data_IF_158614699994
#
_entry.id   IF_158614699994
#
_cell.length_a   1.000
_cell.length_b   1.000
_cell.length_c   1.000
_cell.angle_alpha   90.00
_cell.angle_beta   90.00
_cell.angle_gamma   90.00
#
_symmetry.space_group_name_H-M   'P 1'
#
loop_
_entity.id
_entity.type
_entity.pdbx_description
1 polymer ?
#
# COMPACT_ATOMS: atom_id res chain seq x y z
N UNK A 1 -14.47 -0.12 9.78
CA UNK A 1 -13.28 -0.30 9.66
C UNK A 1 -12.74 -1.85 9.39
N UNK A 2 -12.69 -2.75 8.51
CA UNK A 2 -12.85 -3.75 8.66
C UNK A 2 -10.69 -4.55 9.26
N UNK A 3 -10.64 -4.52 10.11
CA UNK A 3 -9.24 -5.51 10.45
C UNK A 3 -9.68 -7.16 9.75
N UNK A 4 -8.99 -7.26 8.58
CA UNK A 4 -8.83 -8.59 8.04
C UNK A 4 -8.27 -9.13 9.20
N UNK A 5 -8.47 -9.90 10.14
CA UNK A 5 -8.31 -10.67 11.40
C UNK A 5 -8.00 -12.55 10.65
N UNK A 6 -7.04 -13.02 11.01
CA UNK A 6 -6.27 -14.55 10.65
C UNK A 6 -7.57 -15.08 9.93
N UNK A 7 -8.91 -14.56 10.24
CA UNK A 7 -9.96 -16.56 9.17
C UNK A 7 -9.42 -15.99 7.74
N UNK A 8 -9.47 -14.57 7.24
CA UNK A 8 -9.29 -14.21 6.17
C UNK A 8 -7.78 -14.74 4.93
N UNK A 9 -7.08 -14.57 5.85
CA UNK A 9 -5.61 -15.11 5.58
C UNK A 9 -5.57 -16.64 6.09
N UNK A 10 -6.32 -17.57 6.97
CA UNK A 10 -6.30 -18.61 6.92
C UNK A 10 -6.92 -19.27 5.55
N UNK A 11 -8.04 -18.78 5.08
CA UNK A 11 -8.50 -19.22 4.12
C UNK A 11 -7.17 -19.38 2.36
N UNK A 12 -6.34 -18.10 2.32
CA UNK A 12 -5.94 -17.85 1.83
C UNK A 12 -4.69 -18.91 1.69
N UNK A 13 -4.08 -19.24 2.94
CA UNK A 13 -3.44 -20.30 3.42
C UNK A 13 -3.71 -21.67 3.16
N UNK A 14 -5.14 -22.41 3.19
CA UNK A 14 -5.70 -23.14 2.75
C UNK A 14 -5.09 -23.31 1.37
N UNK A 15 -5.55 -22.26 0.32
CA UNK A 15 -5.54 -22.86 -1.28
C UNK A 15 -4.11 -22.41 -1.84
N UNK A 16 -3.04 -21.77 -0.98
CA UNK A 16 -2.04 -21.51 -1.60
C UNK A 16 -0.72 -22.40 -1.07
N UNK A 17 -1.04 -22.93 0.26
CA UNK A 17 0.41 -23.93 0.94
C UNK A 17 1.27 -23.16 1.14
N UNK A 18 1.20 -21.95 0.39
CA UNK A 18 2.76 -20.68 0.59
C UNK A 18 2.28 -19.17 0.88
N UNK A 19 2.21 -18.58 1.88
CA UNK A 19 2.29 -17.41 1.93
C UNK A 19 3.04 -16.22 1.80
N UNK A 20 4.16 -16.71 1.17
CA UNK A 20 5.21 -16.00 0.43
C UNK A 20 4.92 -15.84 -1.14
N UNK A 21 4.56 -14.62 -1.29
CA UNK A 21 3.98 -13.77 -2.70
C UNK A 21 5.09 -13.15 -3.13
N UNK A 22 5.82 -12.90 -4.38
CA UNK A 22 6.81 -11.94 -5.07
C UNK A 22 6.01 -11.22 -5.69
N UNK A 23 4.56 -11.37 -6.13
CA UNK A 23 3.66 -10.44 -7.02
C UNK A 23 2.71 -9.85 -6.07
N UNK A 24 2.11 -8.91 -5.93
CA UNK A 24 0.84 -8.32 -5.25
C UNK A 24 0.42 -6.54 -5.56
N UNK A 25 -0.89 -6.56 -5.89
CA UNK A 25 -1.02 -4.87 -5.92
C UNK A 25 -1.92 -4.88 -5.03
N UNK A 26 -1.85 -3.77 -3.94
CA UNK A 26 -2.70 -3.22 -3.13
C UNK A 26 -3.34 -2.07 -3.62
N UNK A 27 -4.59 -1.77 -3.32
CA UNK A 27 -5.72 -0.93 -3.85
C UNK A 27 -6.25 -0.29 -2.87
N UNK A 28 -6.84 1.15 -3.21
CA UNK A 28 -7.50 1.71 -2.13
C UNK A 28 -8.01 2.94 -3.10
N UNK A 29 -9.66 3.08 -2.70
CA UNK A 29 -10.38 4.20 -3.09
C UNK A 29 -10.44 4.97 -1.82
N UNK A 30 -10.17 5.72 -1.75
CA UNK A 30 -10.14 6.91 -0.59
C UNK A 30 -10.51 8.42 -0.62
N UNK A 31 -11.33 8.77 0.56
CA UNK A 31 -10.85 10.42 0.67
C UNK A 31 -10.63 10.84 1.56
N UNK A 32 -9.37 11.92 1.46
CA UNK A 32 -8.47 12.31 2.20
C UNK A 32 -9.11 13.81 2.56
N UNK A 33 -9.78 14.20 4.09
CA UNK A 33 -9.91 15.26 4.25
C UNK A 33 -9.31 16.31 4.92
N UNK A 34 -8.28 15.65 5.91
CA UNK A 34 -7.35 16.53 6.56
C UNK A 34 -5.77 16.15 6.32
N UNK A 35 -5.12 16.94 7.15
CA UNK A 35 -3.87 17.30 6.69
C UNK A 35 -2.84 16.87 8.27
N UNK A 36 -3.57 15.66 8.43
CA UNK A 36 -2.44 14.80 9.66
C UNK A 36 -0.84 14.90 9.56
N UNK A 37 -0.32 15.19 10.29
CA UNK A 37 0.86 14.76 9.86
C UNK A 37 1.28 13.45 9.22
N UNK A 38 1.31 12.40 9.81
CA UNK A 38 1.28 11.01 9.12
C UNK A 38 -0.30 10.10 9.33
N UNK A 39 -0.63 9.86 7.79
CA UNK A 39 -1.87 9.17 8.03
C UNK A 39 -1.49 7.71 7.61
N UNK A 40 -1.99 6.51 7.96
CA UNK A 40 -2.03 5.32 7.01
C UNK A 40 -3.02 4.93 6.13
N UNK A 41 -2.92 4.89 4.97
CA UNK A 41 -3.73 4.56 3.72
C UNK A 41 -3.76 2.63 4.05
N UNK A 42 -3.35 2.18 3.79
CA UNK A 42 -2.63 0.33 4.08
C UNK A 42 -1.31 -0.10 4.38
N UNK A 43 -1.74 -1.24 4.91
CA UNK A 43 -0.35 -1.52 5.63
C UNK A 43 -0.35 -2.85 5.76
N UNK A 44 0.92 -3.75 5.46
CA UNK A 44 1.28 -5.42 6.51
C UNK A 44 1.74 -5.52 6.92
N UNK A 45 1.67 -5.79 8.36
CA UNK A 45 2.17 -6.13 9.43
C UNK A 45 3.57 -6.76 9.15
N UNK A 46 4.80 -6.14 9.39
CA UNK A 46 5.81 -6.87 9.19
C UNK A 46 6.34 -6.60 7.85
N UNK A 47 5.99 -5.92 7.29
CA UNK A 47 6.33 -5.82 5.58
C UNK A 47 6.11 -4.61 5.39
N UNK A 48 5.26 -3.49 4.92
CA UNK A 48 5.07 -2.10 4.89
C UNK A 48 3.73 -1.63 5.49
N UNK A 49 4.34 -0.17 5.63
CA UNK A 49 3.42 1.11 5.56
C UNK A 49 3.05 1.45 4.52
N UNK A 50 2.00 1.76 3.56
CA UNK A 50 2.10 2.55 2.86
C UNK A 50 0.96 3.98 3.81
N UNK A 51 1.65 5.37 3.15
CA UNK A 51 1.19 6.04 4.36
C UNK A 51 1.09 7.46 3.73
N UNK A 52 0.52 8.84 4.41
CA UNK A 52 1.03 10.24 3.46
C UNK A 52 0.87 11.10 4.53
N UNK A 53 0.89 12.39 3.97
CA UNK A 53 1.10 12.99 5.05
C UNK A 53 1.88 14.55 4.81
N UNK A 54 2.08 15.37 5.93
CA UNK A 54 2.49 16.70 5.54
C UNK A 54 3.93 17.11 6.19
N UNK A 55 5.41 16.11 5.59
CA UNK A 55 6.30 16.74 6.79
C UNK A 55 7.10 17.55 6.94
N UNK A 56 6.40 18.88 5.63
CA UNK A 56 7.18 20.34 5.75
C UNK A 56 6.34 20.84 5.96
N UNK A 57 5.68 21.77 6.95
CA UNK A 57 4.68 22.63 6.94
C UNK A 57 3.49 22.96 6.36
N UNK A 58 2.72 21.82 6.48
CA UNK A 58 1.51 21.59 5.64
C UNK A 58 1.65 22.23 3.80
N UNK A 59 2.72 21.96 3.25
CA UNK A 59 2.96 21.73 1.98
C UNK A 59 3.45 20.74 0.98
N UNK A 60 3.49 19.90 1.69
CA UNK A 60 3.61 17.82 1.43
C UNK A 60 2.42 17.07 0.32
N UNK A 61 1.42 16.99 1.03
CA UNK A 61 0.73 16.08 0.91
C UNK A 61 1.92 15.03 -0.46
N UNK A 62 2.92 14.39 0.44
CA UNK A 62 3.61 13.28 -0.21
C UNK A 62 3.07 11.80 0.23
N UNK A 63 3.14 10.95 -0.68
CA UNK A 63 3.10 9.96 -0.48
C UNK A 63 4.63 8.72 0.30
N UNK A 64 4.52 8.55 1.31
CA UNK A 64 5.28 7.30 1.60
C UNK A 64 5.45 5.79 2.24
N UNK A 65 6.22 5.31 1.08
CA UNK A 65 6.49 3.34 1.84
C UNK A 65 7.41 3.29 2.73
N UNK A 66 7.07 3.05 3.53
CA UNK A 66 7.47 2.36 4.67
C UNK A 66 7.88 1.25 5.19
N UNK A 67 9.18 0.44 4.97
CA UNK A 67 9.16 -0.90 4.97
C UNK A 67 9.68 -1.36 6.50
N UNK A 68 10.00 -2.04 6.49
CA UNK A 68 10.15 -3.24 7.78
C UNK A 68 10.91 -2.50 8.94
N UNK A 69 10.85 -1.61 10.18
CA UNK A 69 12.12 -1.26 10.89
C UNK A 69 12.48 -0.23 10.40
N UNK A 70 11.98 0.93 9.64
CA UNK A 70 11.95 1.96 8.72
C UNK A 70 13.26 1.85 7.79
N UNK A 71 13.45 0.91 8.01
CA UNK A 71 14.82 0.17 6.72
C UNK A 71 14.69 0.53 5.04
N UNK A 72 13.23 0.26 4.97
CA UNK A 72 13.08 1.35 3.59
C UNK A 72 12.04 2.24 3.70
N UNK A 73 12.67 3.46 3.01
CA UNK A 73 11.52 5.00 3.16
C UNK A 73 11.77 5.31 1.62
N UNK A 74 10.42 5.10 0.81
CA UNK A 74 10.36 5.62 -0.63
C UNK A 74 9.10 6.69 -0.48
N UNK A 75 9.99 8.11 -0.67
CA UNK A 75 8.50 9.51 -0.79
C UNK A 75 8.52 9.49 -2.53
N UNK A 76 7.50 10.21 -2.62
CA UNK A 76 7.03 10.85 -3.87
C UNK A 76 7.54 12.25 -3.46
N UNK A 77 7.60 13.17 -4.54
CA UNK A 77 6.96 14.59 -4.69
C UNK A 77 6.13 15.40 -3.80
N UNK A 78 5.74 16.34 -3.73
CA UNK A 78 4.90 16.86 -3.37
C UNK A 78 3.54 16.75 -4.40
N UNK A 79 2.50 17.37 -3.80
CA UNK A 79 1.09 16.66 -3.87
C UNK A 79 0.87 16.18 -5.34
N UNK A 80 1.10 14.85 -4.34
CA UNK A 80 0.55 13.65 -4.64
C UNK A 80 -0.70 13.42 -4.53
N UNK A 81 -1.65 14.00 -3.79
CA UNK A 81 -3.06 13.48 -3.42
C UNK A 81 -3.68 15.18 -3.26
N UNK A 82 -4.79 15.22 -3.97
CA UNK A 82 -5.60 16.26 -3.61
C UNK A 82 -6.50 15.85 -1.99
N UNK A 83 -7.16 17.18 -1.36
CA UNK A 83 -7.59 16.96 -0.20
C UNK A 83 -9.21 16.82 -0.71
N UNK A 84 -10.33 16.44 0.36
CA UNK A 84 -11.62 16.51 -0.36
C UNK A 84 -11.73 15.98 -1.35
N UNK A 85 -10.97 15.14 -2.32
CA UNK A 85 -11.04 14.26 -3.42
C UNK A 85 -10.93 13.26 -3.29
N UNK A 86 -11.94 12.14 -3.65
CA UNK A 86 -11.94 10.99 -3.89
C UNK A 86 -10.75 10.22 -4.80
N UNK A 87 -10.02 9.91 -4.55
CA UNK A 87 -8.69 9.16 -4.75
C UNK A 87 -8.21 7.76 -4.56
N UNK A 88 -7.99 6.98 -6.16
CA UNK A 88 -7.39 5.88 -6.07
C UNK A 88 -6.07 5.75 -5.95
N UNK A 89 -5.69 4.69 -5.35
CA UNK A 89 -4.12 4.46 -4.53
C UNK A 89 -3.87 3.10 -4.89
N UNK A 90 -2.89 3.04 -5.56
CA UNK A 90 -2.32 1.57 -6.16
C UNK A 90 -0.99 1.61 -5.40
N UNK A 91 -0.96 0.14 -4.93
CA UNK A 91 0.49 0.18 -4.80
C UNK A 91 0.88 -1.15 -5.57
N UNK A 92 1.45 -1.29 -6.32
CA UNK A 92 2.12 -2.70 -7.21
C UNK A 92 3.52 -3.41 -6.81
N UNK A 93 3.42 -4.05 -6.09
CA UNK A 93 4.86 -4.73 -5.65
C UNK A 93 5.26 -6.20 -6.43
N UNK A 94 6.25 -6.13 -7.00
CA UNK A 94 7.18 -7.28 -7.53
C UNK A 94 8.65 -7.56 -7.16
N UNK A 95 8.65 -8.19 -6.03
CA UNK A 95 9.91 -8.66 -5.70
C UNK A 95 10.66 -9.56 -6.35
N UNK A 96 10.47 -9.97 -7.73
CA UNK A 96 11.11 -10.83 -8.76
C UNK A 96 12.16 -9.20 -9.46
N UNK A 97 12.21 -8.24 -8.89
CA UNK A 97 13.06 -6.96 -9.37
C UNK A 97 14.01 -6.60 -8.43
N UNK A 98 15.72 -6.63 -8.73
CA UNK A 98 16.20 -6.73 -7.94
C UNK A 98 16.25 -5.13 -6.73
N UNK A 99 17.37 -5.26 -5.79
CA UNK A 99 16.74 -4.46 -4.36
C UNK A 99 17.28 -3.40 -4.70
N UNK A 100 17.59 -2.72 -5.59
CA UNK A 100 18.29 -1.59 -6.27
C UNK A 100 17.25 -0.83 -7.08
N UNK A 101 16.62 -1.90 -7.51
CA UNK A 101 15.40 -1.16 -8.94
C UNK A 101 13.97 -0.98 -8.21
N UNK A 102 13.93 0.02 -7.27
CA UNK A 102 13.10 0.33 -6.37
C UNK A 102 11.68 1.04 -7.34
N UNK A 103 11.92 1.70 -7.99
CA UNK A 103 10.88 2.35 -9.13
C UNK A 103 10.06 1.18 -9.74
N UNK A 104 11.31 0.10 -10.14
CA UNK A 104 10.16 -1.18 -10.38
C UNK A 104 9.55 -2.19 -10.10
N UNK A 105 10.25 -2.33 -8.56
CA UNK A 105 9.97 -3.25 -7.32
C UNK A 105 8.47 -2.66 -6.46
N UNK A 106 8.35 -1.70 -6.66
CA UNK A 106 7.34 -0.62 -5.80
C UNK A 106 6.86 0.21 -6.78
N UNK A 107 5.79 -0.15 -7.09
CA UNK A 107 5.21 0.91 -8.26
C UNK A 107 4.24 2.02 -7.65
N UNK A 108 4.02 3.27 -7.31
CA UNK A 108 2.66 4.00 -6.31
C UNK A 108 1.73 4.05 -7.59
N UNK A 109 0.82 4.30 -7.87
CA UNK A 109 -0.04 4.94 -8.77
C UNK A 109 -1.31 5.38 -7.78
N UNK A 110 -1.42 7.13 -8.66
CA UNK A 110 -2.62 7.71 -7.89
C UNK A 110 -3.43 7.90 -8.93
N UNK A 111 -4.40 7.32 -9.43
CA UNK A 111 -5.62 7.87 -10.53
C UNK A 111 -5.54 6.99 -11.62
N UNK A 112 -4.32 5.67 -11.53
CA UNK A 112 -4.11 5.44 -12.56
C UNK A 112 -2.83 6.17 -13.29
N UNK A 113 -2.24 6.70 -12.88
CA UNK A 113 -0.94 7.47 -13.19
C UNK A 113 0.30 7.35 -12.16
N UNK A 114 1.35 6.61 -12.77
CA UNK A 114 2.22 6.24 -12.02
C UNK A 114 2.91 7.13 -11.41
N UNK A 115 3.52 7.49 -10.04
CA UNK A 115 3.89 8.48 -9.50
C UNK A 115 5.65 7.40 -9.49
N UNK A 116 6.70 8.55 -9.13
CA UNK A 116 8.06 8.50 -9.31
C UNK A 116 8.60 8.46 -7.27
N UNK A 117 9.37 7.76 -6.88
CA UNK A 117 10.24 8.28 -5.64
C UNK A 117 10.90 8.76 -6.05
N UNK A 118 11.16 9.83 -5.59
CA UNK A 118 12.09 11.03 -5.75
C UNK A 118 13.16 11.31 -4.38
N UNK A 119 12.68 10.79 -3.57
CA UNK A 119 13.35 10.65 -2.44
C UNK A 119 13.63 9.26 -1.86
N UNK A 120 14.90 8.51 -1.62
CA UNK A 120 15.06 7.17 -0.91
C UNK A 120 15.76 7.30 -0.02
N UNK A 121 15.40 6.54 1.04
CA UNK A 121 16.29 5.71 2.10
C UNK A 121 16.14 4.04 2.09
N UNK A 122 17.43 3.85 2.21
CA UNK A 122 17.07 2.41 1.99
C UNK A 122 18.02 1.79 2.48
N UNK A 123 18.33 0.73 3.43
CA UNK A 123 19.14 -0.42 3.69
C UNK A 123 19.42 -1.53 3.38
N UNK A 124 20.53 -2.42 3.36
CA UNK A 124 20.86 -3.59 2.43
C UNK A 124 19.61 -5.00 3.08
N UNK A 125 18.15 -4.54 3.31
CA UNK A 125 17.28 -5.44 3.14
C UNK A 125 16.75 -5.37 1.87
N UNK A 126 16.94 -7.05 1.25
CA UNK A 126 16.34 -7.51 0.16
C UNK A 126 15.06 -7.96 0.51
N UNK A 127 13.80 -7.68 0.16
CA UNK A 127 12.59 -8.09 -0.05
C UNK A 127 12.68 -8.87 -0.76
N UNK A 128 12.33 -10.49 -1.30
CA UNK A 128 12.80 -10.77 -2.02
C UNK A 128 11.26 -11.34 -1.93
N UNK A 129 10.33 -11.27 -1.13
CA UNK A 129 9.34 -12.11 -1.19
C UNK A 129 8.33 -11.36 -0.06
N UNK A 130 6.83 -11.05 0.10
CA UNK A 130 6.03 -10.59 0.84
C UNK A 130 5.63 -12.26 1.15
N UNK A 131 5.85 -11.78 2.62
CA UNK A 131 4.99 -12.71 3.53
C UNK A 131 4.05 -12.41 4.21
N UNK A 132 2.81 -12.73 3.99
CA UNK A 132 1.79 -12.77 4.24
C UNK A 132 0.96 -12.90 5.86
N UNK A 133 1.94 -13.79 6.43
CA UNK A 133 1.91 -14.21 7.83
C UNK A 133 3.18 -13.60 8.57
N UNK A 134 3.87 -12.91 8.35
CA UNK A 134 5.01 -12.36 8.77
C UNK A 134 4.64 -11.49 9.83
N UNK A 135 4.94 -11.11 10.95
CA UNK A 135 4.49 -10.85 12.57
C UNK A 135 4.17 -11.43 13.52
N UNK A 136 4.65 -11.14 14.66
CA UNK A 136 4.03 -11.58 16.15
C UNK A 136 2.46 -12.27 16.10
N UNK A 137 1.70 -11.51 15.50
CA UNK A 137 0.52 -11.42 15.46
C UNK A 137 -0.50 -12.26 14.50
N UNK A 138 0.46 -13.08 13.71
CA UNK A 138 -0.17 -13.61 12.30
C UNK A 138 -0.41 -12.64 10.66
N UNK A 139 0.62 -11.61 11.07
CA UNK A 139 0.66 -10.53 9.88
C UNK A 139 -0.91 -10.02 9.55
N UNK A 140 -1.21 -8.34 10.52
CA UNK A 140 -2.29 -8.16 10.05
C UNK A 140 -2.47 -7.33 8.75
N UNK A 141 -3.66 -7.33 8.45
CA UNK A 141 -3.66 -5.93 7.12
C UNK A 141 -4.53 -5.31 7.72
N UNK A 142 -4.09 -3.66 7.80
CA UNK A 142 -4.66 -2.47 8.72
C UNK A 142 -4.37 -1.73 7.38
N UNK A 143 -6.13 -0.89 7.39
CA UNK A 143 -6.66 0.07 6.16
C UNK A 143 -7.07 1.39 7.47
N UNK A 144 -6.82 2.32 7.06
CA UNK A 144 -6.74 3.82 7.11
C UNK A 144 -6.40 3.62 8.68
N UNK A 145 -5.21 3.21 9.27
CA UNK A 145 -4.71 3.26 10.57
C UNK A 145 -3.26 2.54 10.60
N UNK A 146 -2.30 2.36 11.48
CA UNK A 146 -1.34 1.71 11.58
C UNK A 146 -1.82 0.73 12.43
N UNK A 147 -0.78 -0.79 12.25
CA UNK A 147 -0.81 -1.93 12.95
C UNK A 147 -0.80 -1.52 14.70
N UNK A 148 -0.48 -0.28 14.74
CA UNK A 148 -0.25 0.28 16.52
C UNK A 148 -1.59 0.77 16.75
N UNK A 149 -2.42 1.06 16.40
CA UNK A 149 -3.39 1.96 16.69
C UNK A 149 -3.23 3.33 16.76
N UNK A 150 -2.33 3.54 15.78
CA UNK A 150 -1.90 4.79 15.66
C UNK A 150 -2.48 5.48 14.12
N UNK A 151 -1.93 6.57 13.61
CA UNK A 151 -2.06 7.66 12.47
C UNK A 151 -3.61 7.29 11.45
N UNK A 152 -4.02 7.03 12.14
CA UNK A 152 -5.55 6.94 11.41
C UNK A 152 -5.50 8.41 10.18
N UNK A 153 -6.36 7.59 9.52
CA UNK A 153 -6.73 8.20 8.35
C UNK A 153 -7.60 9.37 8.75
N UNK A 154 -7.65 10.74 8.42
CA UNK A 154 -8.54 11.40 8.74
C UNK A 154 -9.74 11.71 7.10
N UNK A 155 -10.94 11.01 6.63
CA UNK A 155 -11.11 10.90 5.73
C UNK A 155 -11.89 9.69 5.78
N UNK A 156 -12.20 8.90 4.19
CA UNK A 156 -13.32 8.26 4.09
C UNK A 156 -12.45 7.11 3.16
N UNK A 157 -12.87 6.04 3.09
CA UNK A 157 -12.83 4.71 2.35
C UNK A 157 -14.06 4.36 1.96
N UNK A 158 -14.13 3.52 0.67
CA UNK A 158 -14.76 3.60 0.05
C UNK A 158 -14.46 2.19 -0.54
N UNK A 159 -13.11 1.93 -0.71
CA UNK A 159 -13.23 0.09 -0.90
C UNK A 159 -11.53 -0.04 -1.25
N UNK A 160 -11.32 -0.83 -0.50
CA UNK A 160 -10.03 -1.77 -0.90
C UNK A 160 -9.87 -3.16 -1.61
N UNK A 161 -8.61 -3.50 -2.11
CA UNK A 161 -8.53 -4.50 -2.71
C UNK A 161 -6.94 -5.03 -2.69
N UNK A 162 -6.90 -6.11 -2.67
CA UNK A 162 -5.46 -7.03 -2.77
C UNK A 162 -5.32 -8.09 -4.08
N UNK A 163 -5.00 -8.00 -4.94
CA UNK A 163 -4.43 -8.92 -5.59
C UNK A 163 -3.38 -9.51 -5.54
N UNK A 164 -3.03 -10.85 -5.84
CA UNK A 164 -2.09 -11.78 -5.82
C UNK A 164 -1.16 -11.84 -6.83
N UNK A 165 -1.13 -10.74 -7.90
CA UNK A 165 -0.42 -10.39 -9.02
C UNK A 165 0.07 -8.98 -9.04
N UNK A 166 0.79 -8.53 -10.04
CA UNK A 166 0.89 -7.02 -10.07
C UNK A 166 0.10 -6.92 -11.50
N UNK A 167 -1.23 -5.60 -11.02
CA UNK A 167 -1.77 -4.79 -12.09
C UNK A 167 -1.08 -3.86 -12.70
N UNK A 168 -1.38 -4.31 -14.42
CA UNK A 168 -0.70 -3.38 -15.73
C UNK A 168 -1.72 -1.69 -15.41
N UNK A 169 -0.81 -0.78 -15.27
CA UNK A 169 -1.07 0.51 -15.66
C UNK A 169 -2.83 0.33 -16.11
N UNK A 170 -2.69 -0.10 -17.16
CA UNK A 170 -4.49 -0.34 -18.32
C UNK A 170 -5.45 -0.97 -17.19
N UNK A 171 -5.22 -1.77 -16.52
CA UNK A 171 -5.87 -2.26 -15.40
C UNK A 171 -6.37 -1.78 -14.62
N UNK A 172 -5.32 -0.89 -13.83
CA UNK A 172 -5.43 0.09 -12.84
C UNK A 172 -6.54 1.18 -13.32
N UNK A 173 -6.35 1.78 -14.25
CA UNK A 173 -6.83 2.99 -14.97
C UNK A 173 -8.73 2.18 -15.65
N UNK A 174 -8.65 0.83 -16.22
CA UNK A 174 -10.21 0.51 -16.30
C UNK A 174 -10.54 0.18 -15.02
N UNK A 175 -10.09 -0.04 -13.80
CA UNK A 175 -10.90 -0.24 -12.78
C UNK A 175 -10.89 0.53 -11.32
N UNK A 176 -10.11 1.50 -11.74
CA UNK A 176 -9.63 2.46 -10.49
C UNK A 176 -11.30 2.89 -9.70
N UNK A 177 -12.36 2.80 -10.72
CA UNK A 177 -13.61 3.71 -10.30
C UNK A 177 -14.79 2.63 -10.38
N UNK A 178 -14.38 1.64 -10.75
CA UNK A 178 -15.38 0.48 -10.86
C UNK A 178 -15.54 -0.59 -10.28
N UNK A 179 -16.65 -0.31 -9.41
CA UNK A 179 -17.33 -0.49 -8.48
C UNK A 179 -17.68 -1.75 -8.35
N UNK A 180 -17.96 -2.50 -9.59
CA UNK A 180 -18.47 -3.81 -9.64
C UNK A 180 -17.73 -5.29 -10.16
N UNK A 181 -18.47 -6.48 -9.43
CA UNK A 181 -17.74 -7.11 -9.02
C UNK A 181 -16.52 -7.72 -10.02
N UNK A 182 -15.13 -7.80 -9.60
CA UNK A 182 -14.50 -8.50 -10.04
C UNK A 182 -14.86 -9.82 -9.63
N UNK A 183 -15.46 -10.59 -11.24
CA UNK A 183 -15.93 -11.94 -11.12
C UNK A 183 -14.10 -12.59 -11.37
N UNK A 184 -13.53 -13.61 -10.19
CA UNK A 184 -12.13 -14.05 -10.35
C UNK A 184 -12.77 -15.12 -11.65
N UNK A 185 -12.07 -14.87 -12.53
CA UNK A 185 -11.95 -16.47 -13.28
C UNK A 185 -10.42 -16.91 -13.09
#
# INVERSE_FOLDING_TARGET
>A
FGEMTGDGLESIKAATNDFKLKKMTWELVTRIDGTNWLQTFIGKEGYFILRGGDWENNKGRQMELVGISDKLKLRTGHGAFELGAWTHIALVVDCSKGKDDYNEKYKLYINGKQLQWTDTHKTDIDYSEIDLCAGNDGGRVSIGKASDNRRFLDGAILEARIWYVCRTEEQLKANAWNLEEVNPE
#
